data_IF_297443334117
#
_entry.id   IF_297443334117
#
_cell.length_a   1.000
_cell.length_b   1.000
_cell.length_c   1.000
_cell.angle_alpha   90.00
_cell.angle_beta   90.00
_cell.angle_gamma   90.00
#
_symmetry.space_group_name_H-M   'P 1'
#
loop_
_entity.id
_entity.type
_entity.pdbx_description
1 polymer ?
#
# COMPACT_ATOMS: atom_id res chain seq x y z
N UNK A 1 1.43 -16.60 14.82
CA UNK A 1 2.13 -15.71 14.30
C UNK A 1 1.03 -14.49 14.38
N UNK A 2 0.60 -13.33 14.99
CA UNK A 2 -0.36 -12.68 15.21
C UNK A 2 -0.34 -11.40 14.17
N UNK A 3 0.07 -11.48 12.44
CA UNK A 3 0.21 -10.72 11.60
C UNK A 3 -0.94 -9.55 11.38
N UNK A 4 -1.95 -9.90 11.18
CA UNK A 4 -3.33 -9.02 11.10
C UNK A 4 -3.53 -8.13 12.03
N UNK A 5 -3.35 -8.44 13.39
CA UNK A 5 -4.04 -7.07 14.28
C UNK A 5 -2.70 -6.27 13.88
N UNK A 6 -1.62 -6.09 13.44
CA UNK A 6 -0.31 -5.50 13.33
C UNK A 6 -0.58 -4.17 12.10
N UNK A 7 -1.05 -5.24 11.13
CA UNK A 7 -1.75 -4.53 9.87
C UNK A 7 -2.97 -3.54 9.59
N UNK A 8 -3.90 -3.89 10.92
CA UNK A 8 -5.66 -2.92 10.70
C UNK A 8 -4.46 -1.73 11.78
N UNK A 9 -4.15 -2.04 12.79
CA UNK A 9 -3.05 -1.09 13.43
C UNK A 9 -2.59 0.59 12.81
N UNK A 10 -1.83 -0.24 12.02
CA UNK A 10 -0.65 0.19 10.62
C UNK A 10 -1.82 1.22 9.78
N UNK A 11 -2.73 0.57 9.35
CA UNK A 11 -3.52 1.20 8.66
C UNK A 11 -4.42 1.98 9.32
N UNK A 12 -4.82 2.27 10.67
CA UNK A 12 -5.76 3.14 11.23
C UNK A 12 -4.42 4.61 11.47
N UNK A 13 -3.21 3.95 11.44
CA UNK A 13 -2.20 5.38 11.66
C UNK A 13 -2.04 6.26 10.34
N UNK A 14 -2.33 5.14 9.44
CA UNK A 14 -1.82 5.80 7.92
C UNK A 14 -3.30 6.77 8.02
N UNK A 15 -4.62 6.46 8.26
CA UNK A 15 -5.86 6.92 7.59
C UNK A 15 -6.07 8.21 8.62
N UNK A 16 -5.26 8.02 9.96
CA UNK A 16 -5.55 9.32 10.90
C UNK A 16 -4.30 10.44 10.49
N UNK A 17 -3.02 9.71 9.97
CA UNK A 17 -1.98 10.59 9.41
C UNK A 17 -2.26 11.26 8.21
N UNK A 18 -3.51 10.78 6.90
CA UNK A 18 -4.06 11.04 5.44
C UNK A 18 -5.45 12.19 5.92
N UNK A 19 -5.10 13.07 6.14
CA UNK A 19 -6.43 13.93 5.79
C UNK A 19 -7.49 13.63 4.37
N UNK A 20 -6.55 13.42 3.48
CA UNK A 20 -7.19 13.09 2.25
C UNK A 20 -7.91 11.83 1.85
N UNK A 21 -7.17 10.67 2.73
CA UNK A 21 -8.08 8.95 2.62
C UNK A 21 -9.12 8.78 3.12
N UNK A 22 -10.33 9.08 2.29
CA UNK A 22 -11.56 9.34 2.72
C UNK A 22 -11.98 7.79 3.77
N UNK A 23 -12.24 8.05 4.74
CA UNK A 23 -12.83 6.64 5.60
C UNK A 23 -13.63 5.48 5.15
N UNK A 24 -14.57 6.33 4.40
CA UNK A 24 -15.68 5.57 4.13
C UNK A 24 -15.47 4.17 3.18
N UNK A 25 -14.56 4.35 2.15
CA UNK A 25 -14.11 3.10 1.17
C UNK A 25 -13.24 2.18 1.41
N UNK A 26 -12.41 2.37 2.54
CA UNK A 26 -11.00 1.87 2.91
C UNK A 26 -10.71 0.79 3.75
N UNK A 27 -12.32 0.25 4.36
CA UNK A 27 -12.63 -1.09 4.18
C UNK A 27 -11.54 -2.39 3.73
N UNK A 28 -11.51 -2.44 1.88
CA UNK A 28 -11.09 -3.63 1.52
C UNK A 28 -10.29 -2.82 0.59
N UNK A 29 -9.88 -1.64 0.13
CA UNK A 29 -8.58 -1.11 -0.76
C UNK A 29 -7.68 -1.43 -0.21
N UNK A 30 -7.25 -1.99 -1.55
CA UNK A 30 -5.44 -1.59 -0.82
C UNK A 30 -4.76 -0.21 -1.75
N UNK A 31 -3.93 -0.19 -0.93
CA UNK A 31 -2.96 0.91 -1.26
C UNK A 31 -1.28 1.09 -1.56
N UNK A 32 -1.30 1.56 -2.97
CA UNK A 32 0.30 1.09 -3.58
C UNK A 32 1.19 3.09 -1.98
N UNK A 33 1.93 2.82 -1.25
CA UNK A 33 2.40 3.76 -0.50
C UNK A 33 3.35 4.14 -1.42
N UNK A 34 3.89 5.43 -1.49
CA UNK A 34 5.00 5.79 -2.71
C UNK A 34 5.22 7.06 -2.00
N UNK A 35 6.18 8.34 -2.85
CA UNK A 35 6.08 9.61 -3.34
C UNK A 35 6.67 9.87 -4.10
N UNK A 36 6.02 10.99 -5.01
CA UNK A 36 6.89 11.62 -6.08
C UNK A 36 7.94 11.66 -6.54
N UNK A 37 8.55 11.56 -7.52
CA UNK A 37 9.62 11.49 -7.99
C UNK A 37 10.26 10.73 -7.68
N UNK A 38 9.91 9.62 -7.16
CA UNK A 38 10.83 7.78 -6.59
C UNK A 38 10.53 7.09 -7.56
N UNK A 39 11.33 6.81 -8.70
CA UNK A 39 11.86 6.00 -9.49
C UNK A 39 11.28 4.03 -9.24
N UNK A 40 11.48 4.39 -8.23
CA UNK A 40 11.29 2.52 -7.58
C UNK A 40 9.22 2.77 -7.86
N UNK A 41 8.83 4.02 -6.74
CA UNK A 41 7.30 4.12 -6.84
C UNK A 41 6.76 3.83 -8.07
N UNK A 42 7.47 4.39 -9.28
CA UNK A 42 7.25 4.17 -11.11
C UNK A 42 6.79 3.18 -11.36
N UNK A 43 8.19 2.36 -10.94
CA UNK A 43 7.77 0.67 -11.25
C UNK A 43 6.96 -0.02 -10.94
N UNK A 44 6.17 0.37 -9.21
CA UNK A 44 5.65 -0.36 -8.35
C UNK A 44 4.04 0.46 -9.23
N UNK A 45 3.96 1.02 -9.52
CA UNK A 45 2.77 1.72 -10.63
C UNK A 45 2.56 0.94 -11.50
N UNK A 46 3.64 0.90 -12.10
CA UNK A 46 3.41 0.09 -13.54
C UNK A 46 3.07 -1.49 -13.72
N UNK A 47 3.81 -1.86 -12.41
CA UNK A 47 3.29 -3.23 -11.64
C UNK A 47 1.90 -3.61 -11.32
N UNK A 48 1.06 -2.51 -10.76
CA UNK A 48 0.02 -2.72 -10.29
C UNK A 48 -0.90 -2.27 -11.80
N UNK A 49 -0.68 -1.51 -12.23
CA UNK A 49 -1.49 -1.41 -14.38
C UNK A 49 -2.09 -2.47 -14.83
N UNK A 50 -0.53 -2.91 -15.10
CA UNK A 50 -0.55 -4.71 -15.07
C UNK A 50 -1.66 -5.82 -14.75
N UNK A 51 -1.50 -5.47 -13.29
CA UNK A 51 -2.25 -6.24 -12.68
C UNK A 51 -3.45 -5.95 -12.93
N UNK A 52 -3.86 -4.70 -12.66
CA UNK A 52 -5.44 -4.45 -13.09
C UNK A 52 -6.02 -4.79 -14.13
N UNK A 53 -4.97 -4.63 -15.17
CA UNK A 53 -5.37 -5.17 -16.26
C UNK A 53 -5.89 -6.57 -16.68
N UNK A 54 -5.38 -7.69 -15.64
CA UNK A 54 -5.75 -8.78 -15.21
C UNK A 54 -6.86 -9.43 -14.43
N UNK A 55 -6.83 -8.42 -13.44
CA UNK A 55 -7.43 -8.91 -11.86
C UNK A 55 -8.06 -7.57 -11.24
N UNK A 56 -9.62 -7.56 -11.48
CA UNK A 56 -10.28 -6.25 -11.02
C UNK A 56 -10.11 -5.75 -9.17
N UNK A 57 -9.39 -5.59 -9.15
CA UNK A 57 -8.38 -5.07 -7.92
C UNK A 57 -8.45 -3.40 -8.18
N UNK A 58 -8.93 -2.41 -7.08
CA UNK A 58 -9.01 -1.32 -6.83
C UNK A 58 -7.95 -1.07 -6.14
N UNK A 59 -7.56 -0.08 -6.25
CA UNK A 59 -6.08 0.57 -5.32
C UNK A 59 -5.97 2.30 -5.10
N UNK A 60 -5.24 2.85 -4.21
CA UNK A 60 -5.10 3.93 -4.58
C UNK A 60 -3.46 4.16 -3.76
N UNK A 61 -2.97 5.46 -4.59
CA UNK A 61 -1.96 6.17 -4.51
C UNK A 61 -1.86 6.63 -3.16
N UNK A 62 -0.85 6.18 -2.14
CA UNK A 62 -0.84 6.96 -0.30
C UNK A 62 0.36 7.95 -0.40
N UNK A 63 0.47 8.99 -0.82
CA UNK A 63 1.66 9.61 -0.92
C UNK A 63 2.59 9.81 0.52
N UNK A 64 3.63 9.02 1.02
CA UNK A 64 4.05 8.95 2.37
C UNK A 64 4.50 10.89 2.81
N UNK A 65 4.54 11.39 2.03
CA UNK A 65 5.06 12.60 1.93
C UNK A 65 3.46 13.95 2.94
N UNK A 66 2.41 13.50 2.76
CA UNK A 66 1.89 13.82 3.32
C UNK A 66 1.39 13.22 5.05
N UNK A 67 2.38 12.10 5.37
CA UNK A 67 2.51 12.03 6.29
C UNK A 67 2.90 13.19 7.66
N UNK A 68 3.14 12.68 9.25
CA UNK A 68 3.21 12.98 9.80
C UNK A 68 5.05 12.44 9.87
N UNK A 69 6.29 13.50 10.72
CA UNK A 69 7.49 13.10 10.32
C UNK A 69 7.86 11.64 11.04
N UNK A 70 7.29 11.19 11.96
CA UNK A 70 7.61 9.76 12.43
C UNK A 70 7.23 8.65 11.37
N UNK A 71 5.70 8.33 10.84
CA UNK A 71 5.23 7.86 10.48
C UNK A 71 5.98 7.78 8.57
N UNK A 72 6.21 9.22 8.18
CA UNK A 72 7.09 8.92 6.95
C UNK A 72 8.45 8.65 7.26
N UNK A 73 9.07 8.79 8.30
CA UNK A 73 10.33 8.09 8.30
C UNK A 73 10.18 6.63 8.55
N UNK A 74 9.43 5.82 9.11
CA UNK A 74 8.93 4.22 9.20
C UNK A 74 9.37 4.08 7.39
N UNK A 75 8.57 4.36 6.41
CA UNK A 75 8.26 4.47 5.03
C UNK A 75 9.66 4.82 4.32
N UNK A 76 10.24 6.11 4.29
CA UNK A 76 11.14 6.60 3.50
C UNK A 76 12.00 5.53 2.57
N UNK A 77 12.60 4.56 4.22
CA UNK A 77 13.64 3.55 2.91
C UNK A 77 12.52 2.31 2.90
N UNK A 78 11.70 2.00 2.25
CA UNK A 78 10.77 0.99 2.23
C UNK A 78 9.96 1.08 1.11
N UNK A 79 9.65 2.28 0.87
CA UNK A 79 8.64 2.70 -0.22
C UNK A 79 8.95 1.77 -1.90
N UNK A 80 9.02 1.58 -2.48
CA UNK A 80 7.41 1.36 -2.64
C UNK A 80 6.50 0.39 -1.82
N UNK A 81 5.56 0.58 -1.22
CA UNK A 81 4.90 -1.15 -0.37
C UNK A 81 3.59 -1.14 -0.95
N UNK A 82 3.01 -1.97 -0.98
CA UNK A 82 1.78 -2.42 -1.19
C UNK A 82 0.97 -2.57 0.25
N UNK A 83 0.10 -2.44 0.53
CA UNK A 83 -0.69 -2.76 1.79
C UNK A 83 -2.20 -2.66 1.35
N UNK A 84 -2.63 -3.91 1.52
CA UNK A 84 -4.33 -4.98 1.50
C UNK A 84 -4.80 -4.38 3.04
N UNK A 85 -5.68 -4.92 3.09
CA UNK A 85 -6.65 -4.81 4.46
C UNK A 85 -5.80 -6.04 5.21
N UNK A 86 -4.79 -7.00 4.88
CA UNK A 86 -4.68 -8.02 5.51
C UNK A 86 -2.70 -8.10 5.67
N UNK A 87 -2.70 -7.50 4.60
CA UNK A 87 -0.82 -7.95 4.43
C UNK A 87 -0.22 -6.65 3.72
N UNK A 88 1.09 -6.62 4.18
CA UNK A 88 2.04 -5.70 3.53
C UNK A 88 2.58 -6.83 2.77
N UNK A 89 3.38 -5.90 1.65
CA UNK A 89 4.31 -6.27 0.57
C UNK A 89 5.39 -5.31 0.02
N UNK A 90 6.20 -5.39 1.19
CA UNK A 90 7.35 -4.35 0.84
C UNK A 90 8.10 -4.59 -0.71
N UNK A 91 8.68 -3.66 -1.72
CA UNK A 91 9.93 -3.89 -2.58
C UNK A 91 10.84 -4.46 -2.05
N UNK A 92 11.64 -5.43 -2.98
CA UNK A 92 10.85 -5.91 -4.19
C UNK A 92 10.10 -6.93 -4.45
N UNK A 93 9.27 -6.63 -5.61
CA UNK A 93 7.84 -7.80 -6.08
C UNK A 93 7.40 -7.58 -7.21
N UNK A 94 6.65 -8.90 -8.00
CA UNK A 94 6.81 -9.01 -8.90
C UNK A 94 4.93 -9.00 -9.17
N UNK A 95 4.48 -8.93 -10.35
CA UNK A 95 3.39 -9.70 -10.80
C UNK A 95 2.93 -11.03 -9.94
N UNK A 96 3.06 -11.62 -9.59
CA UNK A 96 3.18 -13.25 -9.19
C UNK A 96 2.99 -13.03 -7.71
N UNK A 97 3.72 -12.18 -7.34
CA UNK A 97 3.72 -11.40 -5.72
C UNK A 97 2.47 -11.01 -5.51
N UNK A 98 1.94 -10.04 -6.21
CA UNK A 98 0.50 -9.59 -6.31
C UNK A 98 -0.41 -10.53 -6.44
N UNK A 99 0.01 -11.78 -7.28
CA UNK A 99 -1.35 -12.30 -7.15
C UNK A 99 -1.47 -13.29 -6.17
N UNK A 100 -0.22 -13.72 -4.99
CA UNK A 100 -0.55 -14.30 -4.50
C UNK A 100 -1.04 -13.58 -2.83
N UNK A 101 -1.12 -12.25 -3.00
CA UNK A 101 -2.13 -11.24 -2.16
C UNK A 101 -3.59 -11.84 -2.06
N UNK A 102 -4.06 -12.09 -3.69
CA UNK A 102 -5.77 -12.60 -3.31
C UNK A 102 -6.04 -13.72 -2.95
N UNK A 103 -4.94 -14.44 -2.68
CA UNK A 103 -5.37 -16.25 -3.06
C UNK A 103 -5.33 -16.62 -1.19
N UNK A 104 -6.26 -15.67 -0.51
CA UNK A 104 -6.43 -15.76 1.31
C UNK A 104 -7.71 -15.28 1.60
N UNK A 105 -8.60 -14.86 0.46
CA UNK A 105 -9.96 -14.69 1.22
C UNK A 105 -10.82 -16.22 1.24
#
# INVERSE_FOLDING_TARGET
MHNGNNIKALRARIIEASPNLCSAESSDKWWLLGTSGCHLCEIAEQLMVRFQSVQPITYENVDIADFNEDLMMEFATTIPVILTPSKRLDYPFSVMDLQQLLAHN
#
